data_IF_777979934607
#
_entry.id   IF_777979934607
#
_cell.length_a   1.000
_cell.length_b   1.000
_cell.length_c   1.000
_cell.angle_alpha   90.00
_cell.angle_beta   90.00
_cell.angle_gamma   90.00
#
_symmetry.space_group_name_H-M   'P 1'
#
loop_
_entity.id
_entity.type
_entity.pdbx_description
1 polymer ?
#
# COMPACT_ATOMS: atom_id res chain seq x y z
N UNK A 1 3.64 -18.49 4.59
CA UNK A 1 3.23 -18.16 3.18
C UNK A 1 4.85 -18.44 2.71
N UNK A 2 5.84 -17.54 2.89
CA UNK A 2 7.37 -17.71 2.48
C UNK A 2 7.93 -18.73 1.80
N UNK A 3 7.26 -19.56 3.42
CA UNK A 3 8.07 -20.99 3.14
C UNK A 3 7.68 -21.37 2.38
N UNK A 4 6.83 -21.40 1.87
CA UNK A 4 5.93 -21.95 0.86
C UNK A 4 6.37 -21.35 -0.79
N UNK A 5 7.31 -20.30 -1.07
CA UNK A 5 7.15 -19.68 -2.15
C UNK A 5 6.24 -18.95 -2.74
N UNK A 6 5.55 -18.58 -1.91
CA UNK A 6 4.26 -17.62 -2.06
C UNK A 6 4.69 -16.10 -2.18
N UNK A 7 4.86 -15.12 -3.47
CA UNK A 7 4.65 -14.19 -3.24
C UNK A 7 3.30 -13.20 -2.57
N UNK A 8 3.45 -12.25 -1.48
CA UNK A 8 2.61 -12.12 -0.37
C UNK A 8 2.48 -10.60 -0.93
N UNK A 9 1.05 -9.77 -0.55
CA UNK A 9 0.19 -8.43 -0.38
C UNK A 9 0.00 -8.62 0.81
N UNK A 10 0.85 -7.35 1.55
CA UNK A 10 0.63 -7.16 2.73
C UNK A 10 0.14 -5.82 2.53
N UNK A 11 -1.06 -6.24 3.37
CA UNK A 11 -2.13 -4.76 3.64
C UNK A 11 -1.90 -4.28 4.69
N UNK A 12 -1.72 -2.25 4.93
CA UNK A 12 -1.55 -2.07 6.10
C UNK A 12 -2.12 -1.16 6.08
N UNK A 13 -2.93 -0.48 6.90
CA UNK A 13 -3.33 1.10 6.69
C UNK A 13 -4.50 1.87 8.38
N UNK A 14 -4.34 2.83 8.48
CA UNK A 14 -5.26 3.31 9.61
C UNK A 14 -7.00 3.31 9.11
N UNK A 15 -7.83 2.84 10.45
CA UNK A 15 -8.87 3.32 10.70
C UNK A 15 -8.53 4.51 10.81
N UNK A 16 -10.58 4.99 10.52
CA UNK A 16 -10.76 6.22 10.97
C UNK A 16 -10.92 6.96 11.97
N UNK A 17 -10.30 6.51 13.04
CA UNK A 17 -10.19 6.72 14.19
C UNK A 17 -8.98 7.18 14.80
N UNK A 18 -7.95 6.29 14.29
CA UNK A 18 -6.79 6.92 13.97
C UNK A 18 -6.31 8.23 12.79
N UNK A 19 -6.87 8.24 11.77
CA UNK A 19 -6.66 9.18 11.00
C UNK A 19 -7.21 10.37 12.11
N UNK A 20 -8.44 10.81 12.32
CA UNK A 20 -8.65 11.75 13.39
C UNK A 20 -7.91 11.86 14.10
N UNK A 21 -7.48 11.25 15.10
CA UNK A 21 -6.70 11.62 16.22
C UNK A 21 -4.88 11.49 15.96
N UNK A 22 -4.92 12.06 14.60
CA UNK A 22 -3.45 12.13 14.14
C UNK A 22 -2.83 10.79 13.93
N UNK A 23 -2.47 9.62 14.33
CA UNK A 23 -2.04 8.06 14.84
C UNK A 23 -1.84 7.55 13.16
N UNK A 24 -2.05 8.12 12.45
CA UNK A 24 -1.95 7.25 10.64
C UNK A 24 -0.30 6.89 11.29
N UNK A 25 0.45 7.54 10.95
CA UNK A 25 2.02 6.84 10.83
C UNK A 25 2.26 5.53 12.56
N UNK A 26 1.94 6.04 13.96
CA UNK A 26 1.52 4.89 14.88
C UNK A 26 1.11 3.40 14.27
N UNK A 27 0.10 3.55 13.45
CA UNK A 27 -0.74 2.59 13.22
C UNK A 27 0.03 1.91 12.12
N UNK A 28 0.77 2.30 11.13
CA UNK A 28 1.38 1.83 10.07
C UNK A 28 2.13 1.22 10.82
N UNK A 29 3.24 1.64 11.27
CA UNK A 29 4.67 1.22 11.88
C UNK A 29 4.14 0.24 12.83
N UNK A 30 3.30 0.12 13.76
CA UNK A 30 3.05 -0.73 14.65
C UNK A 30 2.90 -1.92 13.66
N UNK A 31 2.05 -1.68 12.58
CA UNK A 31 1.42 -3.41 12.02
C UNK A 31 2.39 -3.78 10.88
N UNK A 32 3.39 -2.73 10.56
CA UNK A 32 4.84 -3.39 9.80
C UNK A 32 5.51 -4.07 11.12
N UNK A 33 5.77 -3.70 11.77
CA UNK A 33 6.83 -4.25 12.97
C UNK A 33 6.48 -5.33 13.64
N UNK A 34 5.12 -5.80 13.74
CA UNK A 34 4.35 -6.82 14.22
C UNK A 34 4.26 -7.91 13.16
N UNK A 35 3.89 -7.30 11.72
CA UNK A 35 3.91 -8.33 10.93
C UNK A 35 5.39 -8.82 10.06
N UNK A 36 6.34 -8.15 9.94
CA UNK A 36 8.08 -7.89 9.57
C UNK A 36 8.20 -8.74 10.82
N UNK A 37 7.81 -8.63 11.83
CA UNK A 37 8.74 -9.63 13.15
C UNK A 37 9.24 -11.03 12.54
N UNK A 38 10.59 -11.58 12.42
CA UNK A 38 11.07 -12.53 12.13
C UNK A 38 11.44 -12.34 10.63
N UNK A 39 10.94 -11.40 10.10
CA UNK A 39 11.06 -12.12 7.96
C UNK A 39 12.77 -11.55 8.06
N UNK A 40 13.07 -11.88 7.50
CA UNK A 40 15.03 -11.76 6.55
C UNK A 40 14.77 -10.66 5.60
N UNK A 41 15.72 -9.81 5.49
CA UNK A 41 15.95 -8.33 4.37
C UNK A 41 15.70 -9.41 3.12
N UNK A 42 16.32 -10.46 2.81
CA UNK A 42 16.70 -11.26 1.58
C UNK A 42 14.82 -11.63 1.25
N UNK A 43 13.91 -12.31 2.16
CA UNK A 43 12.72 -12.24 1.58
C UNK A 43 11.63 -11.32 1.29
N UNK A 44 12.13 -9.72 1.91
CA UNK A 44 11.12 -8.85 0.84
C UNK A 44 10.71 -9.21 -0.51
N UNK A 45 11.99 -9.51 -0.94
CA UNK A 45 11.43 -9.37 -2.30
C UNK A 45 10.36 -10.14 -2.81
N UNK A 46 9.80 -11.14 -1.84
CA UNK A 46 8.76 -11.54 -1.97
C UNK A 46 7.34 -11.18 -1.77
N UNK A 47 7.42 -10.09 -1.06
CA UNK A 47 6.47 -9.05 -0.55
C UNK A 47 6.21 -7.46 -0.75
N UNK A 48 5.38 -7.81 -1.40
CA UNK A 48 4.05 -6.29 -1.89
C UNK A 48 3.61 -5.93 -0.93
N UNK A 49 3.64 -4.34 -0.27
CA UNK A 49 3.33 -3.79 1.21
C UNK A 49 1.92 -2.95 0.00
N UNK A 50 0.77 -3.34 0.17
CA UNK A 50 -0.35 -2.65 -0.06
C UNK A 50 -0.77 -1.31 1.34
N UNK A 51 -0.52 -0.40 0.75
CA UNK A 51 -1.29 1.04 1.84
C UNK A 51 -2.89 0.99 1.61
N UNK A 52 -3.56 0.67 2.30
CA UNK A 52 -5.08 0.18 2.72
C UNK A 52 -5.70 0.70 3.84
N UNK A 53 -6.18 2.23 3.74
CA UNK A 53 -6.75 3.05 4.58
C UNK A 53 -8.08 2.47 4.50
N UNK A 54 -8.61 1.62 6.25
CA UNK A 54 -9.75 1.22 6.32
C UNK A 54 -11.30 2.21 6.07
N UNK A 55 -10.71 3.29 6.32
CA UNK A 55 -11.76 3.77 5.92
C UNK A 55 -11.80 4.53 4.56
N UNK A 56 -11.11 4.44 3.53
CA UNK A 56 -11.43 4.23 1.97
C UNK A 56 -11.67 2.96 1.38
N UNK A 57 -11.33 1.62 1.80
CA UNK A 57 -11.90 0.65 1.47
C UNK A 57 -13.81 0.39 1.23
N UNK A 58 -13.80 -0.33 0.02
CA UNK A 58 -15.29 -0.29 0.04
C UNK A 58 -16.26 0.81 -0.03
N UNK A 59 -15.49 1.66 0.11
CA UNK A 59 -16.58 3.32 1.00
C UNK A 59 -16.97 4.03 -0.45
N UNK A 60 -16.09 4.09 -1.43
CA UNK A 60 -16.25 4.75 -2.72
C UNK A 60 -15.92 6.30 -2.43
N UNK A 61 -14.60 6.57 -0.90
CA UNK A 61 -13.76 7.50 -0.48
C UNK A 61 -12.46 6.85 -1.19
N UNK A 62 -11.40 7.86 -1.66
CA UNK A 62 -10.32 8.07 -2.08
C UNK A 62 -9.42 8.72 -1.61
N UNK A 63 -8.42 8.61 -0.51
CA UNK A 63 -7.59 9.15 0.05
C UNK A 63 -6.77 10.26 -1.11
N UNK A 64 -6.68 11.71 -1.20
CA UNK A 64 -6.36 12.46 -2.04
C UNK A 64 -4.47 12.24 -2.09
N UNK A 65 -3.82 12.63 -3.26
CA UNK A 65 -2.67 12.44 -3.40
C UNK A 65 -1.61 12.52 -2.32
N UNK A 66 -1.82 13.74 -1.58
CA UNK A 66 -0.93 14.38 -0.52
C UNK A 66 -1.04 12.91 0.40
N UNK A 67 -2.10 12.70 1.02
CA UNK A 67 -2.26 11.14 1.72
C UNK A 67 -1.66 10.15 1.16
N UNK A 68 -1.90 9.80 0.52
CA UNK A 68 -1.02 8.76 -0.24
C UNK A 68 0.27 9.01 -0.29
N UNK A 69 1.21 9.55 -1.11
CA UNK A 69 2.88 10.26 -0.85
C UNK A 69 2.93 10.43 0.23
N UNK A 70 1.98 10.83 1.28
CA UNK A 70 2.79 10.94 2.76
C UNK A 70 2.82 9.63 3.45
N UNK A 71 1.90 8.93 3.18
CA UNK A 71 2.02 7.65 3.86
C UNK A 71 2.96 6.36 2.99
N UNK A 72 2.79 6.47 2.34
CA UNK A 72 3.84 5.97 1.29
C UNK A 72 5.32 5.94 1.43
N UNK A 73 5.67 7.16 1.80
CA UNK A 73 6.83 7.52 2.19
C UNK A 73 7.34 7.60 3.68
N UNK A 74 6.39 7.33 4.22
CA UNK A 74 6.78 6.98 5.63
C UNK A 74 6.72 4.84 5.83
N UNK A 75 5.59 4.78 5.01
CA UNK A 75 6.37 3.15 4.78
C UNK A 75 7.36 2.27 4.50
N UNK A 76 8.21 3.85 3.57
CA UNK A 76 9.57 3.21 2.85
C UNK A 76 10.53 3.21 4.19
N UNK A 77 10.47 4.63 4.54
CA UNK A 77 11.01 5.00 5.82
C UNK A 77 11.18 3.85 6.78
N UNK A 78 10.18 3.48 7.23
CA UNK A 78 9.60 2.61 8.45
C UNK A 78 10.52 1.13 8.27
N UNK A 79 10.44 1.23 6.70
CA UNK A 79 11.04 -0.25 6.06
C UNK A 79 12.54 -0.02 6.58
N UNK A 80 13.15 1.37 5.29
CA UNK A 80 14.63 1.56 5.66
C UNK A 80 14.75 1.42 7.26
N UNK A 81 14.27 2.03 8.74
CA UNK A 81 14.66 1.62 9.88
C UNK A 81 14.54 0.23 10.41
N UNK A 82 13.83 -1.13 9.97
CA UNK A 82 13.16 -2.20 10.35
C UNK A 82 14.60 -2.87 9.59
N UNK A 83 15.36 -2.60 8.29
CA UNK A 83 16.12 -3.63 7.69
C UNK A 83 17.27 -2.65 7.06
N UNK A 84 17.45 -1.89 5.64
CA UNK A 84 18.53 -1.28 5.13
C UNK A 84 17.55 0.24 4.27
N UNK A 85 18.63 1.35 3.82
CA UNK A 85 18.30 1.56 2.88
C UNK A 85 17.62 1.30 1.41
N UNK A 86 18.28 0.33 0.75
CA UNK A 86 18.25 -0.85 -0.14
C UNK A 86 16.81 -1.26 -0.01
N UNK A 87 16.44 -1.61 1.14
CA UNK A 87 15.08 -2.82 1.42
C UNK A 87 13.76 -1.89 1.21
N UNK A 88 14.10 -0.40 1.70
CA UNK A 88 13.15 0.94 1.68
C UNK A 88 13.08 1.08 0.21
N UNK A 89 14.06 1.39 -0.61
CA UNK A 89 13.93 1.68 -1.75
C UNK A 89 13.30 0.60 -3.03
N UNK A 90 13.94 -0.75 -2.50
CA UNK A 90 13.34 -1.93 -3.20
C UNK A 90 12.05 -2.02 -3.36
N UNK A 91 11.73 -2.24 -1.79
CA UNK A 91 9.96 -2.54 -1.45
C UNK A 91 9.11 -1.88 -2.60
N UNK A 92 8.09 -3.22 -2.99
CA UNK A 92 6.92 -2.82 -3.71
C UNK A 92 6.05 -2.28 -3.08
N UNK A 93 5.56 -0.77 -3.67
CA UNK A 93 4.09 -0.74 -2.39
C UNK A 93 3.34 0.01 -3.32
N UNK A 94 2.35 -0.75 -3.24
CA UNK A 94 0.93 -0.16 -3.84
C UNK A 94 -0.40 0.78 -3.04
N UNK A 95 -1.19 0.95 -4.03
CA UNK A 95 -2.25 1.86 -3.12
C UNK A 95 -3.48 0.77 -3.21
N UNK A 96 -4.53 0.23 -2.20
CA UNK A 96 -5.37 -0.23 -2.01
C UNK A 96 -6.49 1.14 -1.71
N UNK A 97 -7.89 0.61 -2.44
CA UNK A 97 -8.58 1.34 -1.86
C UNK A 97 -9.74 1.42 -3.31
N UNK A 98 -10.87 2.41 -2.89
CA UNK A 98 -12.01 2.99 -3.91
C UNK A 98 -11.47 3.25 -5.43
N UNK A 99 -10.55 2.46 -6.19
CA UNK A 99 -9.99 2.82 -7.50
C UNK A 99 -10.59 2.88 -8.28
N UNK A 100 -10.60 3.89 -9.13
CA UNK A 100 -11.56 4.11 -10.64
C UNK A 100 -10.20 4.02 -12.09
N UNK A 101 -10.82 4.14 -13.39
CA UNK A 101 -9.62 4.44 -13.94
C UNK A 101 -9.66 6.15 -14.13
N UNK A 102 -10.15 7.00 -13.79
CA UNK A 102 -9.55 8.17 -13.67
C UNK A 102 -9.08 8.56 -12.28
N UNK A 103 -8.97 7.84 -10.95
CA UNK A 103 -8.06 8.23 -10.30
C UNK A 103 -6.52 7.56 -10.21
N UNK A 104 -7.03 6.17 -11.17
CA UNK A 104 -5.91 5.49 -11.10
C UNK A 104 -4.70 6.39 -11.96
N UNK A 105 -4.83 7.28 -12.89
CA UNK A 105 -4.14 7.84 -13.61
C UNK A 105 -3.12 9.35 -12.37
N UNK A 106 -4.18 9.32 -11.43
CA UNK A 106 -3.46 10.70 -10.67
C UNK A 106 -2.70 9.94 -9.27
N UNK A 107 -2.81 8.54 -9.12
CA UNK A 107 -2.54 7.48 -8.34
C UNK A 107 -0.83 7.01 -9.20
N UNK A 108 -0.83 6.94 -10.83
CA UNK A 108 0.24 6.91 -11.32
C UNK A 108 1.19 7.63 -11.70
N UNK A 109 0.77 8.92 -11.23
CA UNK A 109 2.01 10.31 -11.08
C UNK A 109 2.59 10.32 -10.17
N UNK A 110 2.22 9.37 -8.90
CA UNK A 110 2.83 9.39 -7.86
C UNK A 110 4.10 8.41 -7.96
N UNK A 111 5.63 8.67 -8.27
CA UNK A 111 6.47 7.72 -8.48
C UNK A 111 6.82 6.81 -7.08
N UNK A 112 6.68 7.27 -6.08
CA UNK A 112 6.87 6.20 -4.90
C UNK A 112 5.87 5.24 -4.73
N UNK A 113 4.54 4.83 -5.88
CA UNK A 113 4.00 3.85 -5.54
C UNK A 113 4.18 2.67 -6.95
N UNK A 114 4.02 1.75 -6.91
CA UNK A 114 4.43 0.72 -7.91
C UNK A 114 3.20 0.18 -8.54
N UNK A 115 2.37 0.83 -8.30
CA UNK A 115 0.79 -0.07 -8.95
C UNK A 115 -0.32 -0.05 -7.70
N UNK A 116 -1.15 -0.64 -8.24
CA UNK A 116 -2.64 -0.29 -7.11
C UNK A 116 -3.51 -1.54 -7.04
N UNK A 117 -4.00 -1.42 -6.09
CA UNK A 117 -4.77 -3.09 -5.19
C UNK A 117 -6.26 -2.34 -5.73
N UNK A 118 -6.52 -3.61 -6.83
CA UNK A 118 -8.16 -3.29 -7.11
C UNK A 118 -9.04 -4.22 -6.95
N UNK A 119 -10.13 -3.91 -6.08
CA UNK A 119 -10.96 -4.78 -5.47
C UNK A 119 -12.19 -4.77 -6.19
N UNK A 120 -13.73 -4.06 -5.80
CA UNK A 120 -14.49 -3.82 -6.60
C UNK A 120 -14.49 -3.51 -8.18
N UNK A 121 -13.84 -2.69 -8.90
CA UNK A 121 -13.93 -2.69 -10.52
C UNK A 121 -13.27 -3.55 -11.09
N UNK A 122 -12.11 -4.65 -10.46
CA UNK A 122 -11.68 -5.45 -10.97
C UNK A 122 -12.97 -6.70 -11.59
N UNK A 123 -13.73 -6.63 -11.02
CA UNK A 123 -15.10 -7.64 -11.49
C UNK A 123 -15.69 -7.33 -13.06
N UNK A 124 -15.53 -5.37 -13.22
CA UNK A 124 -15.75 -5.36 -14.78
C UNK A 124 -14.70 -5.41 -15.15
N UNK A 125 -14.87 -6.07 -16.28
CA UNK A 125 -13.51 -6.46 -17.61
C UNK A 125 -13.35 -4.87 -17.95
N UNK A 126 -14.75 -4.76 -18.42
CA UNK A 126 -14.33 -2.87 -19.48
C UNK A 126 -13.32 -1.95 -19.08
N UNK A 127 -14.11 -2.04 -17.48
CA UNK A 127 -13.43 -1.10 -16.08
C UNK A 127 -12.33 -1.19 -15.86
N UNK A 128 -11.80 -2.52 -15.96
CA UNK A 128 -10.38 -3.14 -15.48
C UNK A 128 -9.50 -2.65 -16.44
N UNK A 129 -10.08 -3.24 -17.36
CA UNK A 129 -8.76 -2.93 -18.92
C UNK A 129 -9.07 -1.52 -19.24
N UNK A 130 -9.88 0.03 -18.97
CA UNK A 130 -9.45 0.76 -18.73
C UNK A 130 -8.09 1.37 -17.89
N UNK A 131 -8.82 0.83 -16.30
CA UNK A 131 -7.45 0.97 -15.73
C UNK A 131 -6.24 0.73 -15.59
N UNK A 132 -5.76 -0.84 -16.38
CA UNK A 132 -4.91 -0.83 -16.55
C UNK A 132 -4.09 0.01 -17.73
N UNK A 133 -4.76 0.69 -18.70
CA UNK A 133 -4.54 1.31 -19.58
C UNK A 133 -4.38 3.11 -19.39
N UNK A 134 -4.39 3.14 -17.89
CA UNK A 134 -4.65 4.57 -17.47
C UNK A 134 -3.47 5.23 -17.10
#
# INVERSE_FOLDING_TARGET
>A
ALRYGFQIVLCVGETRAQRNSGKTKIAIEKELGEILFGIYENELKNITIAYEPVWAVGTGKIADSKTISEAVKFIRSTINRLYSETAGKEIKIVYGGSITPQTARDIYKNKNINGVLVGGTSLNAVEFAKLIKA
#
